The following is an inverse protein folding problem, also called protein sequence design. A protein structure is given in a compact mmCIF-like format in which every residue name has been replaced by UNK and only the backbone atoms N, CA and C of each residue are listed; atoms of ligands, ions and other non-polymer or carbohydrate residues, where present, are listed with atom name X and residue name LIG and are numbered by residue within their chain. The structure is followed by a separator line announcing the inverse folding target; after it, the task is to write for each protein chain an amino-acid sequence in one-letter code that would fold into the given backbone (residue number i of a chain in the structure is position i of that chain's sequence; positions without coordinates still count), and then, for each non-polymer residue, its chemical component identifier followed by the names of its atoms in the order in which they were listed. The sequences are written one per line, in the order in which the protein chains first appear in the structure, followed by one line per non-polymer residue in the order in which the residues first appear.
data_IF_815830625007
#
_entry.id   IF_815830625007
#
_cell.length_a   1.000
_cell.length_b   1.000
_cell.length_c   1.000
_cell.angle_alpha   90.00
_cell.angle_beta   90.00
_cell.angle_gamma   90.00
#
_symmetry.space_group_name_H-M   'P 1'
#
loop_
_entity.id
_entity.type
_entity.pdbx_description
1 polymer ?
#
# COMPACT_ATOMS: atom_id res chain seq x y z
N UNK A 1 24.44 15.85 -4.98
CA UNK A 1 23.29 14.56 -4.42
C UNK A 1 23.58 14.83 -3.13
N UNK A 2 22.07 14.48 -2.76
CA UNK A 2 21.24 14.21 -1.50
C UNK A 2 20.72 13.51 -0.83
N UNK A 3 21.42 12.71 0.59
CA UNK A 3 21.06 11.78 1.23
C UNK A 3 19.42 11.66 2.08
N UNK A 4 18.75 10.85 1.63
CA UNK A 4 17.48 10.44 2.28
C UNK A 4 17.06 9.58 3.31
N UNK A 5 16.50 9.19 4.11
CA UNK A 5 15.70 8.15 4.86
C UNK A 5 14.15 8.53 4.66
N UNK A 6 13.78 6.64 4.14
CA UNK A 6 12.29 6.60 4.08
C UNK A 6 11.49 5.98 5.31
N UNK A 7 10.60 5.89 5.60
CA UNK A 7 9.96 5.01 6.26
C UNK A 7 8.76 4.88 5.98
N UNK A 8 8.39 3.61 6.00
CA UNK A 8 6.45 3.20 5.36
C UNK A 8 6.71 2.17 6.81
N UNK A 9 5.97 2.69 7.83
CA UNK A 9 5.24 2.16 8.92
C UNK A 9 3.37 1.61 8.89
N UNK A 10 3.15 0.33 8.62
CA UNK A 10 2.41 -0.58 8.20
C UNK A 10 2.11 -1.20 9.41
N UNK A 11 0.82 -1.28 9.11
CA UNK A 11 0.59 -2.49 11.36
C UNK A 11 1.08 -3.55 11.35
N UNK A 12 1.96 -4.39 10.61
CA UNK A 12 2.28 -5.96 10.82
C UNK A 12 3.77 -5.60 10.67
N UNK A 13 4.32 -4.71 9.34
CA UNK A 13 5.93 -4.65 8.89
C UNK A 13 5.89 -3.18 8.37
N UNK A 14 6.93 -2.77 8.71
CA UNK A 14 7.78 -1.46 8.42
C UNK A 14 8.91 -1.60 7.73
N UNK A 15 8.96 -1.03 6.37
CA UNK A 15 10.09 -1.09 5.47
C UNK A 15 10.68 0.39 5.55
N UNK A 16 12.23 0.24 5.83
CA UNK A 16 13.21 1.69 6.04
C UNK A 16 14.30 1.37 4.73
N UNK A 17 14.19 2.67 3.77
CA UNK A 17 14.97 2.78 3.52
C UNK A 17 15.63 4.00 2.86
N UNK A 18 16.99 3.73 2.51
CA UNK A 18 18.02 4.88 2.28
C UNK A 18 18.33 5.15 1.17
N UNK A 19 18.03 6.39 0.23
CA UNK A 19 17.88 6.60 -0.72
C UNK A 19 19.01 8.06 -0.86
N UNK A 20 19.72 7.94 -2.01
CA UNK A 20 20.13 9.27 -3.17
C UNK A 20 19.28 9.78 -4.21
N UNK A 21 18.86 10.99 -3.91
CA UNK A 21 18.15 11.52 -5.01
C UNK A 21 19.17 12.56 -6.17
N UNK A 22 19.37 12.46 -6.81
CA UNK A 22 19.86 12.73 -8.01
C UNK A 22 19.28 13.04 -9.37
N UNK A 23 19.05 14.43 -9.84
CA UNK A 23 18.00 14.86 -10.96
C UNK A 23 16.94 14.43 -10.55
N UNK A 24 16.12 14.04 -9.59
CA UNK A 24 14.83 14.00 -8.97
C UNK A 24 14.92 12.45 -9.75
N UNK A 25 15.70 12.06 -9.87
CA UNK A 25 15.67 10.30 -9.80
C UNK A 25 15.89 9.62 -8.40
N UNK A 26 15.69 8.94 -7.75
CA UNK A 26 15.85 7.67 -6.67
C UNK A 26 16.88 6.78 -7.12
N UNK A 27 18.15 6.80 -5.98
CA UNK A 27 18.29 5.37 -6.13
C UNK A 27 18.46 4.61 -5.01
N UNK A 28 18.15 3.89 -4.18
CA UNK A 28 17.83 3.19 -3.19
C UNK A 28 19.40 2.33 -2.88
N UNK A 29 19.86 2.82 -1.73
CA UNK A 29 21.23 2.37 -1.29
C UNK A 29 21.05 1.54 -0.38
N UNK A 30 19.90 1.37 0.52
CA UNK A 30 19.56 -0.35 1.35
C UNK A 30 18.28 -0.02 1.46
N UNK A 31 17.82 -0.79 1.42
CA UNK A 31 16.27 -1.33 2.02
C UNK A 31 16.02 -2.59 2.87
N UNK A 32 15.26 -2.31 3.71
CA UNK A 32 15.45 -3.48 4.70
C UNK A 32 13.45 -3.49 5.48
N UNK A 33 13.05 -5.03 5.86
CA UNK A 33 11.57 -4.39 6.51
C UNK A 33 11.67 -5.49 7.76
N UNK A 34 11.28 -4.67 8.64
CA UNK A 34 10.97 -5.52 9.60
C UNK A 34 9.61 -5.56 10.70
N UNK A 35 9.22 -6.46 11.40
CA UNK A 35 7.98 -6.25 12.34
C UNK A 35 8.27 -4.97 12.91
N UNK A 36 6.68 -4.42 12.51
CA UNK A 36 6.70 -3.07 13.46
C UNK A 36 6.30 -3.09 14.86
N UNK A 37 6.39 -3.94 15.19
CA UNK A 37 6.79 -4.26 16.82
C UNK A 37 8.24 -4.13 17.14
N UNK A 38 9.07 -4.41 16.09
CA UNK A 38 10.54 -4.47 16.13
C UNK A 38 11.58 -3.40 15.60
N UNK A 39 10.59 -2.03 15.82
CA UNK A 39 11.68 -0.96 14.62
C UNK A 39 12.51 -0.59 15.50
N UNK A 40 13.70 -0.44 14.82
CA UNK A 40 14.80 -0.29 15.26
C UNK A 40 15.52 1.10 15.16
N UNK A 41 14.49 2.05 16.68
CA UNK A 41 14.83 3.46 16.58
C UNK A 41 16.35 3.85 16.54
N UNK A 42 16.66 3.33 17.54
CA UNK A 42 18.28 4.06 17.70
C UNK A 42 19.29 3.79 16.74
N UNK A 43 18.81 3.00 16.06
CA UNK A 43 19.55 2.66 14.86
C UNK A 43 19.28 3.93 13.44
N UNK A 44 17.94 4.61 13.94
CA UNK A 44 17.57 4.97 12.41
C UNK A 44 18.45 6.41 12.41
N UNK A 45 18.76 7.32 11.23
CA UNK A 45 19.62 8.27 11.38
C UNK A 45 19.12 9.70 11.79
N UNK A 46 19.20 10.14 12.86
CA UNK A 46 19.13 11.99 13.17
C UNK A 46 19.31 12.32 12.46
N UNK A 47 20.41 12.64 11.28
CA UNK A 47 21.28 13.70 10.64
C UNK A 47 20.71 13.30 9.30
N UNK A 48 20.23 12.82 9.17
CA UNK A 48 19.89 12.96 7.22
C UNK A 48 18.06 12.98 6.99
N UNK A 49 18.11 13.41 6.45
CA UNK A 49 16.40 14.26 5.93
C UNK A 49 15.55 13.03 6.03
N UNK A 50 13.92 12.96 6.58
CA UNK A 50 13.53 11.84 6.97
C UNK A 50 12.04 12.27 6.29
N UNK A 51 11.77 10.96 5.72
CA UNK A 51 10.30 10.78 5.23
C UNK A 51 9.57 10.31 6.16
N UNK A 52 8.31 10.24 6.30
CA UNK A 52 7.89 8.92 6.91
C UNK A 52 6.41 8.87 6.77
N UNK A 53 5.57 7.36 6.03
CA UNK A 53 4.23 6.59 6.25
C UNK A 53 4.05 6.60 7.57
N UNK A 54 3.05 6.70 8.20
CA UNK A 54 2.60 5.83 9.33
C UNK A 54 0.89 5.45 9.94
N UNK A 55 0.68 4.62 9.91
CA UNK A 55 -0.60 3.92 9.86
C UNK A 55 -0.89 3.68 10.94
N UNK A 56 0.36 3.83 12.17
CA UNK A 56 -0.23 2.98 13.69
C UNK A 56 0.02 4.03 14.32
N UNK A 57 -0.88 4.45 15.26
CA UNK A 57 -0.63 5.90 16.16
C UNK A 57 0.20 6.46 17.58
N UNK A 58 0.22 4.98 17.50
CA UNK A 58 1.74 5.08 18.74
C UNK A 58 3.39 5.63 18.26
N UNK A 59 2.74 4.88 16.88
CA UNK A 59 4.74 4.69 16.43
C UNK A 59 4.90 6.06 15.67
N UNK A 60 3.42 6.77 15.12
CA UNK A 60 3.58 8.06 15.10
C UNK A 60 3.81 9.25 15.95
N UNK A 61 3.16 8.95 17.16
CA UNK A 61 3.37 9.69 17.90
C UNK A 61 5.04 9.84 18.53
N UNK A 62 5.69 8.43 18.37
CA UNK A 62 7.36 8.20 18.83
C UNK A 62 7.91 9.00 17.74
N UNK A 63 7.54 9.60 15.95
CA UNK A 63 7.95 9.73 15.22
C UNK A 63 7.93 11.06 15.29
N UNK A 64 7.07 12.05 15.39
CA UNK A 64 6.94 13.22 16.16
C UNK A 64 7.86 13.65 17.60
N UNK A 65 8.09 12.53 18.24
CA UNK A 65 8.66 13.21 19.67
C UNK A 65 10.14 12.77 19.52
N UNK A 66 10.76 11.80 18.52
CA UNK A 66 12.28 11.66 18.22
C UNK A 66 12.82 12.06 17.37
N UNK A 67 11.92 12.14 16.28
CA UNK A 67 12.32 12.71 14.83
C UNK A 67 11.79 13.83 14.49
N UNK A 68 11.62 15.56 15.06
CA UNK A 68 10.92 16.51 14.81
C UNK A 68 11.08 17.11 13.70
N UNK A 69 11.86 16.60 12.90
CA UNK A 69 12.21 17.21 11.47
C UNK A 69 11.82 16.48 10.78
N UNK A 70 11.35 14.68 11.06
CA UNK A 70 10.98 14.15 9.70
C UNK A 70 9.60 14.23 9.28
N UNK A 71 9.28 14.80 7.95
CA UNK A 71 8.24 15.12 7.13
C UNK A 71 7.49 13.76 7.42
N UNK A 72 6.10 14.24 7.60
CA UNK A 72 5.18 12.94 7.51
C UNK A 72 4.42 13.25 5.81
N UNK A 73 3.96 12.08 5.93
CA UNK A 73 3.57 11.93 4.42
C UNK A 73 2.40 12.01 4.26
N UNK A 74 1.50 13.41 4.42
CA UNK A 74 0.14 14.28 4.72
C UNK A 74 -0.67 14.83 3.46
N UNK A 75 -1.46 15.15 3.65
CA UNK A 75 -2.41 15.70 1.83
C UNK A 75 -1.90 17.02 1.95
N UNK A 76 -1.78 17.78 3.42
CA UNK A 76 -0.51 19.43 3.47
C UNK A 76 0.41 18.62 2.92
N UNK A 77 1.52 18.08 2.86
CA UNK A 77 2.89 18.33 2.53
C UNK A 77 3.44 17.35 1.48
N UNK A 78 2.33 16.70 0.81
CA UNK A 78 2.03 16.34 -0.30
C UNK A 78 1.42 16.74 -1.65
N UNK A 79 2.25 17.93 -2.46
CA UNK A 79 1.74 18.88 -3.06
C UNK A 79 1.26 18.65 -4.65
N UNK A 80 1.59 17.58 -5.38
CA UNK A 80 1.76 16.46 -6.13
C UNK A 80 0.21 16.35 -6.56
N UNK A 81 -0.61 15.87 -5.50
CA UNK A 81 -1.78 15.36 -5.67
C UNK A 81 -2.96 16.29 -5.07
N UNK A 82 -4.09 16.82 -5.43
CA UNK A 82 -4.84 17.41 -4.62
C UNK A 82 -5.85 16.52 -3.70
N UNK A 83 -5.66 16.74 -2.79
CA UNK A 83 -6.56 16.45 -1.53
C UNK A 83 -7.46 16.84 -1.00
N UNK A 84 -8.27 18.02 -1.59
CA UNK A 84 -9.49 18.68 -1.46
C UNK A 84 -10.76 18.07 -0.85
N UNK A 85 -10.52 16.97 -1.56
CA UNK A 85 -11.97 16.12 -1.22
C UNK A 85 -11.47 15.04 -0.58
N UNK A 86 -10.65 14.53 0.06
CA UNK A 86 -9.78 13.81 0.98
C UNK A 86 -10.76 13.86 2.12
N UNK A 87 -10.39 12.86 3.40
CA UNK A 87 -11.62 12.92 4.78
C UNK A 87 -9.84 13.33 5.72
N UNK A 88 -9.58 14.07 6.41
CA UNK A 88 -8.37 14.72 7.38
C UNK A 88 -8.13 13.02 7.65
N UNK A 89 -8.39 11.69 7.97
CA UNK A 89 -8.22 10.54 8.58
C UNK A 89 -7.69 9.59 7.16
N UNK A 90 -7.34 10.29 5.89
CA UNK A 90 -6.96 9.95 4.78
C UNK A 90 -4.98 9.37 5.29
N UNK A 91 -5.50 7.81 5.39
CA UNK A 91 -4.14 6.74 5.54
C UNK A 91 -2.72 7.27 4.78
N UNK A 92 -1.53 7.87 5.48
CA UNK A 92 -0.53 8.88 4.79
C UNK A 92 0.14 7.63 3.62
N UNK A 93 0.27 5.82 4.12
CA UNK A 93 0.08 5.17 2.79
C UNK A 93 -0.58 5.27 1.78
N UNK A 94 -1.71 5.46 1.78
CA UNK A 94 -2.46 5.91 0.39
C UNK A 94 -1.76 7.29 -0.31
N UNK A 95 -2.06 8.30 0.82
CA UNK A 95 -1.09 9.21 0.54
C UNK A 95 0.01 9.49 -0.29
N UNK A 96 0.89 8.39 -0.14
CA UNK A 96 1.78 7.97 -0.60
C UNK A 96 1.92 7.15 -2.16
N UNK A 97 0.78 6.36 -2.42
CA UNK A 97 0.67 5.53 -3.06
C UNK A 97 -0.45 6.81 -4.57
N UNK A 98 -0.72 7.24 -3.91
CA UNK A 98 -1.61 8.39 -4.81
C UNK A 98 -0.10 9.23 -5.25
N UNK A 99 1.41 10.11 -4.75
CA UNK A 99 2.39 10.35 -5.15
C UNK A 99 2.96 9.74 -5.90
N UNK A 100 2.95 8.36 -5.70
CA UNK A 100 3.87 7.53 -6.44
C UNK A 100 2.80 7.30 -8.04
N UNK A 101 2.06 7.07 -7.79
CA UNK A 101 0.91 7.00 -9.09
C UNK A 101 1.31 8.43 -10.08
N UNK A 102 0.78 9.76 -9.40
CA UNK A 102 1.75 11.03 -10.48
C UNK A 102 2.73 11.21 -10.62
N UNK A 103 3.48 10.21 -9.86
CA UNK A 103 5.25 10.55 -10.94
C UNK A 103 5.08 10.02 -12.24
N UNK A 104 4.73 9.41 -12.36
CA UNK A 104 4.05 7.68 -13.22
C UNK A 104 3.05 8.31 -14.65
N UNK A 105 1.84 8.77 -14.19
CA UNK A 105 0.97 8.90 -14.84
C UNK A 105 -0.55 10.09 -14.15
N UNK A 106 -1.09 11.07 -14.57
CA UNK A 106 -1.42 12.16 -13.66
C UNK A 106 -3.05 11.69 -13.22
N UNK A 107 -3.85 10.03 -13.67
CA UNK A 107 -4.41 9.95 -12.89
C UNK A 107 -4.72 8.40 -13.51
N UNK A 108 -5.33 7.89 -12.57
CA UNK A 108 -5.57 5.83 -12.84
C UNK A 108 -5.72 5.61 -11.17
N UNK A 109 -5.14 4.18 -11.38
CA UNK A 109 -5.74 3.47 -9.40
C UNK A 109 -4.28 2.64 -9.23
N UNK A 110 -4.31 2.97 -7.57
CA UNK A 110 -3.40 2.40 -6.69
C UNK A 110 -4.08 0.68 -6.34
N UNK A 111 -3.82 -0.57 -6.56
CA UNK A 111 -4.02 -1.13 -5.54
C UNK A 111 -2.86 -1.67 -4.84
N UNK A 112 -3.25 -1.85 -3.65
CA UNK A 112 -2.27 -2.05 -2.10
C UNK A 112 -2.72 -3.51 -1.85
N UNK A 113 -2.15 -4.28 -2.13
CA UNK A 113 -2.47 -5.77 -1.45
C UNK A 113 -1.53 -6.08 -0.51
N UNK A 114 -1.94 -5.56 1.18
CA UNK A 114 -1.39 -5.60 1.74
C UNK A 114 -2.19 -6.47 2.73
N UNK A 115 -1.82 -6.05 4.59
CA UNK A 115 -2.86 -6.30 5.55
C UNK A 115 -4.76 -6.10 5.03
N UNK A 116 -4.80 -4.75 4.74
CA UNK A 116 -5.99 -4.67 4.16
C UNK A 116 -5.36 -4.60 3.06
N UNK A 117 -6.65 -4.56 2.08
CA UNK A 117 -6.64 -4.62 0.34
C UNK A 117 -6.75 -2.84 0.14
N UNK A 118 -6.50 -1.98 0.15
CA UNK A 118 -7.03 -0.82 -0.32
C UNK A 118 -6.75 -0.34 -1.86
N UNK A 119 -7.75 1.00 -2.88
CA UNK A 119 -7.35 0.73 -3.71
C UNK A 119 -7.46 2.41 -3.62
N UNK A 120 -7.05 3.09 -4.29
CA UNK A 120 -7.02 4.55 -4.40
C UNK A 120 -7.11 4.74 -6.13
N UNK A 121 -7.90 6.07 -6.65
CA UNK A 121 -8.38 6.43 -7.38
C UNK A 121 -8.20 7.95 -7.27
N UNK A 122 -7.35 8.42 -8.71
CA UNK A 122 -7.08 9.51 -9.07
C UNK A 122 -7.24 9.79 -10.73
N UNK A 123 -7.85 10.70 -10.61
CA UNK A 123 -8.04 11.59 -11.75
C UNK A 123 -7.41 12.90 -12.23
N UNK A 124 -6.78 13.40 -12.74
CA UNK A 124 -6.05 14.60 -13.27
C UNK A 124 -5.70 14.88 -11.62
N UNK A 125 -4.62 14.21 -11.44
CA UNK A 125 -3.74 14.65 -10.42
C UNK A 125 -4.67 14.56 -9.11
N UNK A 126 -5.91 14.35 -8.71
CA UNK A 126 -6.84 14.69 -7.91
C UNK A 126 -7.22 13.48 -7.11
N UNK A 127 -7.17 13.12 -5.97
CA UNK A 127 -7.69 11.99 -5.29
C UNK A 127 -9.23 12.33 -5.22
N UNK A 128 -10.03 11.20 -6.52
CA UNK A 128 -11.41 11.33 -6.17
C UNK A 128 -11.87 9.87 -5.08
N UNK A 129 -11.21 9.39 -4.37
CA UNK A 129 -12.09 8.37 -3.53
C UNK A 129 -11.07 7.01 -3.71
N UNK A 130 -11.86 5.80 -3.16
CA UNK A 130 -11.28 4.76 -3.16
C UNK A 130 -11.59 4.27 -1.77
N UNK A 131 -11.42 2.51 -1.93
CA UNK A 131 -11.87 1.37 -1.58
C UNK A 131 -10.74 1.00 -0.34
N UNK A 132 -11.22 0.31 0.82
CA UNK A 132 -10.53 -0.58 1.91
C UNK A 132 -11.27 -2.13 1.79
N UNK A 133 -10.70 -3.00 1.48
CA UNK A 133 -11.17 -4.19 2.07
C UNK A 133 -10.17 -4.89 2.92
N UNK A 134 -10.96 -6.03 3.74
CA UNK A 134 -9.99 -6.87 4.51
C UNK A 134 -9.51 -7.91 3.33
N UNK A 135 -7.97 -8.21 4.09
CA UNK A 135 -6.91 -8.86 3.16
C UNK A 135 -7.20 -10.21 3.77
N UNK A 136 -6.67 -11.10 2.83
CA UNK A 136 -6.90 -12.67 3.38
C UNK A 136 -6.47 -13.30 4.87
N UNK A 137 -5.58 -12.38 5.77
CA UNK A 137 -5.29 -12.98 7.31
C UNK A 137 -5.85 -12.49 7.98
N UNK A 138 -7.33 -10.99 7.40
CA UNK A 138 -8.01 -10.60 8.41
C UNK A 138 -9.00 -11.02 7.81
N UNK A 139 -9.63 -11.99 7.34
CA UNK A 139 -10.66 -12.60 6.78
C UNK A 139 -10.37 -14.21 7.39
N UNK A 140 -8.98 -14.44 7.69
CA UNK A 140 -8.78 -15.92 8.03
C UNK A 140 -8.95 -15.93 9.82
N UNK A 141 -8.67 -14.67 10.17
CA UNK A 141 -8.71 -14.76 11.60
C UNK A 141 -10.44 -14.60 12.12
N UNK A 142 -10.82 -13.62 11.38
CA UNK A 142 -12.49 -13.23 11.48
C UNK A 142 -12.91 -14.23 12.03
N UNK A 143 -13.11 -15.11 10.71
CA UNK A 143 -13.54 -16.48 10.75
C UNK A 143 -13.45 -17.39 11.60
N UNK A 144 -11.97 -17.80 12.03
CA UNK A 144 -11.81 -18.26 13.17
C UNK A 144 -12.02 -17.73 14.86
N UNK A 145 -11.78 -16.76 14.90
CA UNK A 145 -11.99 -15.67 16.20
C UNK A 145 -13.67 -15.97 16.68
N UNK A 146 -14.56 -15.76 15.13
CA UNK A 146 -16.26 -15.59 15.23
C UNK A 146 -16.83 -16.48 15.00
N UNK A 147 -16.16 -17.59 15.04
CA UNK A 147 -16.68 -19.04 14.83
C UNK A 147 -16.32 -20.24 16.01
N UNK A 148 -17.00 -21.12 16.17
CA UNK A 148 -16.63 -22.05 17.29
C UNK A 148 -16.27 -23.02 17.51
N UNK A 149 -15.75 -23.69 15.53
CA UNK A 149 -14.92 -24.57 15.12
C UNK A 149 -14.04 -24.45 13.75
N UNK A 150 -14.21 -23.18 13.36
CA UNK A 150 -13.34 -22.96 12.09
C UNK A 150 -11.93 -22.63 12.46
N UNK A 151 -10.91 -23.61 12.12
CA UNK A 151 -9.58 -24.09 12.24
C UNK A 151 -8.84 -21.99 11.51
N UNK A 152 -7.61 -21.69 12.31
CA UNK A 152 -7.29 -21.01 11.48
C UNK A 152 -6.33 -21.15 10.26
N UNK A 153 -6.75 -20.77 9.17
CA UNK A 153 -5.88 -21.05 7.91
C UNK A 153 -4.87 -19.57 7.20
N UNK A 154 -4.10 -20.43 6.67
CA UNK A 154 -2.86 -19.61 5.57
C UNK A 154 -3.39 -20.14 4.52
N UNK A 155 -3.84 -18.41 3.61
CA UNK A 155 -4.51 -18.46 2.63
C UNK A 155 -3.28 -18.47 1.43
N UNK A 156 -1.82 -18.01 1.75
CA UNK A 156 -0.77 -17.95 0.62
C UNK A 156 -1.83 -16.72 -0.24
N UNK A 157 -0.46 -17.15 -1.48
CA UNK A 157 -0.92 -16.27 -2.76
C UNK A 157 -2.06 -16.93 -3.59
N UNK A 158 -3.32 -16.05 -3.73
CA UNK A 158 -4.23 -16.75 -4.61
C UNK A 158 -4.13 -16.93 -6.15
N UNK A 159 -4.55 -18.25 -6.42
CA UNK A 159 -4.28 -18.30 -7.90
C UNK A 159 -5.24 -17.93 -8.70
N UNK A 160 -5.34 -18.08 -10.06
CA UNK A 160 -5.96 -17.55 -10.75
C UNK A 160 -7.51 -18.40 -10.35
N UNK A 161 -8.79 -17.41 -9.89
CA UNK A 161 -10.27 -18.20 -8.87
C UNK A 161 -10.51 -18.92 -10.19
N UNK A 162 -10.16 -19.11 -11.75
CA UNK A 162 -10.96 -19.92 -12.68
C UNK A 162 -10.47 -21.36 -12.61
N UNK A 163 -9.55 -21.16 -11.67
CA UNK A 163 -9.05 -22.66 -11.31
C UNK A 163 -9.28 -23.95 -9.36
N UNK A 164 -10.53 -22.62 -9.01
CA UNK A 164 -11.25 -23.21 -7.77
C UNK A 164 -11.88 -24.57 -8.38
N UNK A 165 -11.77 -25.54 -7.41
CA UNK A 165 -12.93 -26.33 -7.50
C UNK A 165 -13.75 -26.49 -5.90
N UNK A 166 -14.89 -27.12 -6.02
CA UNK A 166 -15.49 -27.85 -4.74
C UNK A 166 -14.31 -28.72 -3.84
N UNK A 167 -14.30 -28.11 -2.15
CA UNK A 167 -13.59 -28.89 -1.57
C UNK A 167 -14.08 -29.66 -0.58
N UNK A 168 -14.20 -30.79 0.03
CA UNK A 168 -14.38 -31.43 0.97
C UNK A 168 -14.03 -30.81 2.55
N UNK A 169 -12.71 -30.77 2.45
CA UNK A 169 -11.86 -30.36 4.02
C UNK A 169 -12.59 -29.11 3.88
N UNK A 170 -12.73 -28.90 5.45
CA UNK A 170 -13.45 -27.32 5.92
C UNK A 170 -11.74 -26.04 5.41
N UNK A 171 -10.75 -26.48 6.24
CA UNK A 171 -9.55 -25.67 5.92
C UNK A 171 -9.66 -25.15 4.08
N UNK A 172 -9.63 -26.35 3.58
CA UNK A 172 -9.60 -25.92 1.92
C UNK A 172 -10.99 -25.20 1.51
N UNK A 173 -11.82 -25.25 1.81
CA UNK A 173 -13.38 -24.54 1.65
C UNK A 173 -13.05 -23.33 2.22
N UNK A 174 -12.37 -22.88 2.91
CA UNK A 174 -12.02 -21.84 4.13
C UNK A 174 -11.45 -21.01 3.10
N UNK A 175 -10.11 -21.42 2.45
CA UNK A 175 -9.15 -21.12 1.83
C UNK A 175 -9.66 -20.25 0.49
N UNK A 176 -10.68 -21.11 -0.33
CA UNK A 176 -11.04 -20.81 -1.59
C UNK A 176 -12.17 -19.19 -0.72
N UNK A 177 -13.18 -19.36 -0.14
CA UNK A 177 -13.94 -18.87 -0.01
C UNK A 177 -13.20 -17.59 0.29
N UNK A 178 -11.93 -17.11 1.28
CA UNK A 178 -11.42 -16.30 1.87
C UNK A 178 -10.56 -15.60 0.73
N UNK A 179 -9.87 -16.48 -0.13
CA UNK A 179 -9.18 -16.02 -1.41
C UNK A 179 -10.02 -15.58 -2.63
N UNK A 180 -11.68 -15.99 -2.48
CA UNK A 180 -12.45 -15.45 -3.68
C UNK A 180 -13.02 -14.28 -3.15
N UNK A 181 -13.48 -13.97 -1.68
CA UNK A 181 -13.90 -12.98 -1.24
C UNK A 181 -13.25 -11.66 -1.48
N UNK A 182 -11.68 -11.69 -0.89
CA UNK A 182 -10.78 -10.51 -1.22
C UNK A 182 -10.32 -10.46 -2.77
N UNK A 183 -10.01 -11.80 -3.50
CA UNK A 183 -9.59 -10.73 -4.73
C UNK A 183 -11.10 -10.41 -6.04
N UNK A 184 -11.85 -11.56 -5.78
CA UNK A 184 -13.03 -10.83 -6.64
C UNK A 184 -13.63 -10.01 -6.16
N UNK A 185 -14.15 -9.22 -4.82
CA UNK A 185 -14.62 -8.20 -4.54
C UNK A 185 -13.32 -7.09 -4.68
N UNK A 186 -11.93 -7.06 -4.88
CA UNK A 186 -11.32 -6.01 -5.55
C UNK A 186 -11.48 -5.69 -6.66
N UNK A 187 -11.50 -6.56 -7.56
CA UNK A 187 -11.71 -6.82 -9.13
C UNK A 187 -13.10 -6.62 -9.71
N UNK A 188 -14.49 -6.38 -9.05
CA UNK A 188 -15.36 -5.98 -9.02
C UNK A 188 -15.20 -4.42 -8.68
N UNK A 189 -14.46 -3.92 -7.65
CA UNK A 189 -14.44 -2.59 -7.41
C UNK A 189 -13.72 -1.97 -8.29
N UNK A 190 -12.57 -2.46 -8.75
CA UNK A 190 -11.71 -2.13 -9.86
C UNK A 190 -12.91 -1.70 -11.40
N UNK A 191 -13.43 -2.86 -11.31
CA UNK A 191 -14.32 -2.42 -12.86
C UNK A 191 -14.98 -1.35 -12.62
N UNK A 192 -15.85 -1.45 -11.69
CA UNK A 192 -16.54 0.02 -11.23
C UNK A 192 -15.72 1.15 -11.13
N UNK A 193 -14.44 1.08 -10.95
CA UNK A 193 -13.75 2.70 -10.49
C UNK A 193 -13.24 3.17 -11.60
N UNK A 194 -12.39 1.95 -12.53
CA UNK A 194 -11.71 2.20 -13.81
C UNK A 194 -12.84 2.97 -14.74
N UNK A 195 -14.36 2.58 -14.83
CA UNK A 195 -14.93 3.73 -15.54
C UNK A 195 -15.39 5.08 -15.11
N UNK A 196 -14.91 5.85 -14.04
CA UNK A 196 -14.51 7.00 -14.23
C UNK A 196 -13.26 7.76 -14.27
N UNK A 197 -12.98 6.66 -15.03
CA UNK A 197 -11.47 7.54 -15.69
C UNK A 197 -11.23 7.58 -17.13
N UNK A 198 -10.38 7.90 -17.84
CA UNK A 198 -10.01 8.53 -18.97
C UNK A 198 -9.79 6.40 -19.78
N UNK A 199 -10.23 6.32 -20.97
CA UNK A 199 -9.81 4.94 -21.35
C UNK A 199 -8.04 4.76 -21.44
N UNK A 200 -7.76 3.20 -21.38
CA UNK A 200 -6.52 3.00 -20.92
C UNK A 200 -5.55 3.70 -19.47
N UNK A 201 -6.28 4.34 -18.74
CA UNK A 201 -5.50 4.88 -17.29
C UNK A 201 -5.07 3.54 -16.58
N UNK A 202 -3.54 3.60 -15.91
CA UNK A 202 -3.28 2.75 -15.11
C UNK A 202 -3.59 2.03 -14.40
N UNK A 203 -3.67 1.20 -14.04
CA UNK A 203 -3.99 0.27 -12.59
C UNK A 203 -2.39 -0.62 -12.42
N UNK A 204 -2.14 0.03 -11.20
CA UNK A 204 -0.75 -0.66 -10.35
C UNK A 204 -1.51 -1.00 -9.35
N UNK A 205 -0.73 -2.72 -9.04
CA UNK A 205 -1.01 -3.78 -8.15
C UNK A 205 0.36 -3.42 -7.11
N UNK A 206 0.14 -3.05 -5.60
CA UNK A 206 1.34 -3.49 -5.29
C UNK A 206 0.88 -4.19 -3.57
N UNK A 207 2.26 -3.63 -2.91
CA UNK A 207 2.44 -4.46 -1.54
C UNK A 207 2.33 -5.73 -1.50
N UNK A 208 2.48 -6.85 -0.74
CA UNK A 208 3.14 -7.79 -0.45
C UNK A 208 2.44 -9.57 -0.73
N UNK A 209 0.81 -8.86 -1.08
CA UNK A 209 0.21 -10.28 -1.87
C UNK A 209 -0.14 -9.49 -3.00
N UNK A 210 0.62 -8.67 -3.51
CA UNK A 210 0.19 -8.52 -5.48
C UNK A 210 -0.21 -9.24 -5.94
N UNK A 211 0.36 -10.29 -5.71
CA UNK A 211 0.63 -11.55 -6.97
C UNK A 211 -0.84 -12.31 -6.42
N UNK A 212 -1.59 -12.22 -6.37
CA UNK A 212 -3.00 -12.97 -5.87
C UNK A 212 -3.72 -11.78 -6.84
N UNK A 213 -3.33 -11.14 -7.30
CA UNK A 213 -4.33 -9.76 -7.62
C UNK A 213 -3.57 -10.13 -9.37
N UNK A 214 -2.15 -10.24 -9.55
CA UNK A 214 -1.61 -10.38 -10.82
C UNK A 214 -2.07 -11.50 -11.50
N UNK A 215 -2.07 -12.52 -10.81
CA UNK A 215 -2.54 -14.18 -11.49
C UNK A 215 -3.98 -14.16 -11.76
N UNK A 216 -4.19 -12.96 -11.93
CA UNK A 216 -5.67 -13.34 -12.22
C UNK A 216 -6.02 -12.48 -13.74
N UNK A 217 -6.78 -13.62 -14.50
CA UNK A 217 -7.53 -12.86 -15.84
C UNK A 217 -8.14 -11.91 -16.02
N UNK A 218 -7.40 -10.95 -16.03
CA UNK A 218 -8.38 -9.86 -15.62
C UNK A 218 -8.43 -9.11 -17.11
N UNK A 219 -9.75 -8.26 -17.22
CA UNK A 219 -10.14 -7.10 -18.58
C UNK A 219 -9.20 -6.04 -18.60
N UNK A 220 -9.43 -5.20 -16.96
CA UNK A 220 -8.30 -4.19 -17.10
C UNK A 220 -6.61 -4.80 -17.28
N UNK A 221 -5.77 -4.11 -17.91
CA UNK A 221 -4.16 -4.80 -17.68
C UNK A 221 -3.84 -3.79 -15.81
N UNK A 222 -2.97 -5.15 -15.53
CA UNK A 222 -2.76 -5.20 -14.28
C UNK A 222 -1.10 -4.25 -14.24
N UNK A 223 -0.73 -3.64 -13.55
CA UNK A 223 0.80 -3.08 -13.67
C UNK A 223 1.47 -3.56 -12.76
N UNK A 224 2.39 -4.55 -12.39
CA UNK A 224 2.89 -4.41 -11.40
C UNK A 224 4.10 -3.42 -10.65
N UNK A 225 2.98 -3.17 -9.81
CA UNK A 225 4.22 -1.76 -8.87
C UNK A 225 5.21 -2.37 -7.96
N UNK A 226 5.50 -3.81 -7.78
CA UNK A 226 6.18 -4.17 -7.00
C UNK A 226 6.05 -4.18 -5.42
N UNK A 227 6.87 -3.77 -4.57
CA UNK A 227 6.90 -3.95 -3.17
C UNK A 227 7.87 -2.49 -2.64
N UNK A 228 7.82 -1.61 -3.32
CA UNK A 228 8.21 -0.54 -3.27
C UNK A 228 7.59 1.18 -3.55
N UNK A 229 6.32 0.52 -4.28
CA UNK A 229 5.73 1.37 -4.69
C UNK A 229 5.30 3.20 -3.57
N UNK A 230 5.14 1.99 -2.54
CA UNK A 230 4.48 3.63 -1.52
C UNK A 230 6.25 4.42 -1.48
N UNK A 231 7.36 3.18 -1.09
CA UNK A 231 8.32 4.13 -0.92
C UNK A 231 9.01 4.98 -2.15
N UNK A 232 8.57 4.61 -3.52
CA UNK A 232 8.63 5.83 -4.37
C UNK A 232 7.71 7.11 -4.05
N UNK A 233 6.57 7.05 -3.55
CA UNK A 233 5.29 8.10 -3.41
C UNK A 233 5.94 8.98 -2.36
N UNK A 234 6.95 8.23 -0.88
CA UNK A 234 7.62 8.64 -0.05
C UNK A 234 9.24 9.35 -0.92
N UNK A 235 9.64 8.50 -1.75
CA UNK A 235 11.16 9.36 -2.42
C UNK A 235 10.35 10.69 -3.10
N UNK A 236 8.53 10.53 -3.95
CA UNK A 236 8.46 11.86 -4.37
C UNK A 236 8.43 13.06 -3.44
N UNK A 237 7.79 12.54 -2.14
CA UNK A 237 7.65 13.48 -1.32
C UNK A 237 9.16 14.15 -1.08
N UNK A 238 10.07 13.28 -0.58
CA UNK A 238 11.67 13.57 -0.14
C UNK A 238 12.17 14.80 -1.08
N UNK A 239 11.85 14.54 -3.15
CA UNK A 239 12.23 15.57 -3.62
C UNK A 239 11.32 16.74 -3.61
N UNK A 240 10.97 17.05 -3.41
CA UNK A 240 10.01 18.00 -3.25
C UNK A 240 10.93 19.05 -1.54
N UNK A 241 11.09 18.65 -1.20
CA UNK A 241 12.04 19.16 0.12
C UNK A 241 13.26 19.24 0.09
N UNK A 242 13.68 18.51 -0.97
CA UNK A 242 15.29 18.22 -0.91
C UNK A 242 15.72 19.03 -2.30
N UNK A 243 14.77 20.26 -2.70
CA UNK A 243 15.60 21.13 -3.86
C UNK A 243 16.35 21.76 -3.36
#
# INVERSE_FOLDING_TARGET
MSRFCALNIGNTHTQIAMGILKNSAVKWEKSETFATSAIPFTELPIDIFTVYSSVVPQITAIMKAKFPQAVPCTAANVKSVDFSSAPPTLGMDRIANCAALVQKNPGGIVIDAGTCITLEVVANRKFIGGAILPGTGILARAMHDYTGALPLVDCGITPDLQQFKTETLTAEAMKIGIQSAAVAGTLQLLSNFIKKLPPASPVFVCGGNRQSLLNQNCTVPLLDGGNDFTMQGLAALAAMYMK
#
